data_IF_631016355893
#
_entry.id   IF_631016355893
#
_cell.length_a   1.000
_cell.length_b   1.000
_cell.length_c   1.000
_cell.angle_alpha   90.00
_cell.angle_beta   90.00
_cell.angle_gamma   90.00
#
_symmetry.space_group_name_H-M   'P 1'
#
loop_
_entity.id
_entity.type
_entity.pdbx_description
1 polymer ?
#
# COMPACT_ATOMS: atom_id res chain seq x y z
N UNK A 1 -46.76 -36.87 9.82
CA UNK A 1 -45.58 -36.90 9.26
C UNK A 1 -45.26 -35.86 7.85
N UNK A 2 -46.52 -35.33 7.78
CA UNK A 2 -46.69 -34.51 6.64
C UNK A 2 -46.80 -33.08 6.54
N UNK A 3 -46.47 -32.23 8.13
CA UNK A 3 -46.61 -30.91 8.48
C UNK A 3 -45.22 -30.44 8.36
N UNK A 4 -44.34 -31.12 8.56
CA UNK A 4 -42.80 -30.78 8.36
C UNK A 4 -42.00 -30.55 6.90
N UNK A 5 -42.34 -31.34 5.86
CA UNK A 5 -41.83 -30.86 4.25
C UNK A 5 -41.85 -29.51 3.84
N UNK A 6 -43.08 -29.20 4.53
CA UNK A 6 -43.80 -27.47 3.76
C UNK A 6 -42.63 -26.36 4.20
N UNK A 7 -42.33 -26.67 5.41
CA UNK A 7 -41.29 -25.79 6.23
C UNK A 7 -39.74 -25.84 5.44
N UNK A 8 -39.33 -27.07 4.75
CA UNK A 8 -38.26 -27.37 4.09
C UNK A 8 -38.57 -26.89 3.04
N UNK A 9 -39.26 -26.63 2.36
CA UNK A 9 -39.49 -25.97 0.85
C UNK A 9 -39.63 -24.48 1.00
N UNK A 10 -39.63 -23.97 2.20
CA UNK A 10 -39.79 -22.46 2.62
C UNK A 10 -38.35 -21.91 2.00
N UNK A 11 -37.35 -22.68 2.93
CA UNK A 11 -36.12 -22.46 3.13
C UNK A 11 -35.36 -22.39 1.53
N UNK A 12 -35.69 -23.31 1.20
CA UNK A 12 -34.99 -23.55 -0.38
C UNK A 12 -35.68 -22.14 -1.56
N UNK A 13 -36.35 -21.08 -1.47
CA UNK A 13 -36.39 -20.53 -1.94
C UNK A 13 -36.27 -18.98 -1.76
N UNK A 14 -35.21 -18.90 -0.97
CA UNK A 14 -34.73 -17.83 -1.00
C UNK A 14 -32.92 -17.59 -0.97
N UNK A 15 -32.63 -18.57 -1.54
CA UNK A 15 -31.08 -18.30 -1.94
C UNK A 15 -30.90 -17.55 -3.25
N UNK A 16 -31.56 -16.22 -3.12
CA UNK A 16 -30.81 -15.53 -4.61
C UNK A 16 -29.44 -14.77 -4.11
N UNK A 17 -28.70 -15.89 -4.55
CA UNK A 17 -27.22 -15.91 -5.51
C UNK A 17 -27.01 -14.89 -6.21
N UNK A 18 -26.95 -13.71 -5.95
CA UNK A 18 -26.42 -13.13 -7.13
C UNK A 18 -24.85 -13.41 -8.19
N UNK A 19 -25.15 -14.24 -8.71
CA UNK A 19 -24.09 -15.05 -8.98
C UNK A 19 -23.62 -14.27 -10.89
N UNK A 20 -22.31 -13.57 -10.74
CA UNK A 20 -21.24 -13.12 -11.46
C UNK A 20 -21.10 -13.83 -12.72
N UNK A 21 -21.71 -14.47 -14.20
CA UNK A 21 -20.97 -15.27 -15.17
C UNK A 21 -19.73 -14.93 -15.83
N UNK A 22 -18.90 -15.29 -15.63
CA UNK A 22 -18.17 -14.66 -16.81
C UNK A 22 -17.68 -15.14 -17.56
N UNK A 23 -18.06 -15.29 -18.82
CA UNK A 23 -17.82 -15.63 -19.92
C UNK A 23 -17.56 -15.29 -21.47
N UNK A 24 -16.49 -16.12 -22.13
CA UNK A 24 -15.78 -16.11 -23.11
C UNK A 24 -16.42 -16.23 -24.32
N UNK A 25 -17.74 -16.90 -24.59
CA UNK A 25 -18.50 -17.01 -25.93
C UNK A 25 -18.57 -16.05 -26.39
N UNK A 26 -18.38 -16.34 -27.64
CA UNK A 26 -18.19 -15.51 -28.88
C UNK A 26 -20.04 -14.63 -29.00
N UNK A 27 -20.88 -15.60 -28.32
CA UNK A 27 -22.10 -14.92 -28.74
C UNK A 27 -23.10 -14.84 -27.13
N UNK A 28 -22.96 -14.04 -26.72
CA UNK A 28 -23.24 -14.39 -25.21
C UNK A 28 -24.90 -14.00 -25.18
N UNK A 29 -25.44 -13.93 -25.98
CA UNK A 29 -27.09 -14.17 -26.25
C UNK A 29 -27.73 -15.61 -25.72
N UNK A 30 -26.44 -16.53 -26.23
CA UNK A 30 -26.89 -18.32 -26.47
C UNK A 30 -27.36 -18.30 -24.72
N UNK A 31 -26.70 -18.01 -23.82
CA UNK A 31 -26.80 -18.37 -22.58
C UNK A 31 -27.77 -17.74 -21.52
N UNK A 32 -28.57 -16.76 -22.15
CA UNK A 32 -28.88 -15.68 -21.10
C UNK A 32 -30.15 -16.22 -20.54
N UNK A 33 -30.30 -17.39 -19.33
CA UNK A 33 -31.09 -17.37 -18.77
C UNK A 33 -32.34 -16.30 -18.66
N UNK A 34 -33.99 -16.62 -18.37
CA UNK A 34 -34.90 -15.63 -17.50
C UNK A 34 -34.49 -15.58 -16.43
N UNK A 35 -33.82 -16.46 -15.80
CA UNK A 35 -33.41 -16.31 -14.24
C UNK A 35 -31.75 -14.98 -13.98
N UNK A 36 -31.49 -14.90 -15.12
CA UNK A 36 -30.49 -14.09 -14.67
C UNK A 36 -30.82 -12.62 -14.48
N UNK A 37 -30.59 -12.13 -13.18
CA UNK A 37 -30.96 -10.59 -12.76
C UNK A 37 -30.44 -9.51 -13.51
N UNK A 38 -28.71 -9.71 -13.77
CA UNK A 38 -28.11 -8.56 -14.66
C UNK A 38 -26.76 -9.16 -15.37
N UNK A 39 -26.82 -9.10 -16.55
CA UNK A 39 -25.95 -9.70 -17.56
C UNK A 39 -25.17 -8.11 -18.12
N UNK A 40 -23.74 -8.28 -17.93
CA UNK A 40 -22.67 -7.30 -18.35
C UNK A 40 -22.09 -7.78 -19.54
N UNK A 41 -22.28 -7.11 -20.50
CA UNK A 41 -21.31 -6.95 -21.81
C UNK A 41 -19.95 -6.26 -21.67
N UNK A 42 -19.01 -7.01 -21.63
CA UNK A 42 -18.15 -6.28 -22.30
C UNK A 42 -17.81 -6.56 -23.41
N UNK A 43 -17.90 -5.38 -24.29
CA UNK A 43 -17.66 -5.27 -25.70
C UNK A 43 -16.18 -5.00 -26.27
N UNK A 44 -15.58 -4.93 -25.42
CA UNK A 44 -13.89 -4.72 -25.77
C UNK A 44 -13.56 -5.43 -26.65
N UNK A 45 -13.34 -5.27 -28.04
CA UNK A 45 -13.24 -6.47 -29.20
C UNK A 45 -11.52 -6.63 -29.06
N UNK A 46 -10.65 -5.85 -28.28
CA UNK A 46 -9.25 -6.27 -28.28
C UNK A 46 -8.53 -7.36 -27.32
N UNK A 47 -8.66 -8.09 -27.20
CA UNK A 47 -8.43 -9.29 -26.56
C UNK A 47 -7.37 -9.50 -25.86
N UNK A 48 -6.14 -8.57 -26.66
CA UNK A 48 -4.95 -8.45 -26.10
C UNK A 48 -4.57 -8.06 -24.78
N UNK A 49 -5.36 -7.78 -23.74
CA UNK A 49 -4.40 -7.30 -22.62
C UNK A 49 -5.65 -7.59 -21.62
N UNK A 50 -6.25 -8.66 -21.40
CA UNK A 50 -7.15 -9.59 -20.78
C UNK A 50 -7.79 -8.76 -19.85
N UNK A 51 -7.99 -7.45 -20.12
CA UNK A 51 -8.73 -6.78 -18.84
C UNK A 51 -9.94 -6.80 -18.61
N UNK A 52 -10.67 -8.00 -17.58
CA UNK A 52 -11.20 -8.43 -17.26
C UNK A 52 -12.12 -6.63 -16.13
N UNK A 53 -12.76 -5.76 -16.95
CA UNK A 53 -13.69 -4.79 -16.44
C UNK A 53 -15.15 -4.94 -15.41
N UNK A 54 -15.23 -4.00 -14.20
CA UNK A 54 -16.69 -4.78 -13.36
C UNK A 54 -17.07 -2.79 -13.71
N UNK A 55 -18.39 -3.07 -14.15
CA UNK A 55 -19.16 -1.58 -14.46
C UNK A 55 -19.71 -1.67 -13.10
N UNK A 56 -19.70 -0.45 -12.49
CA UNK A 56 -20.42 0.13 -12.05
C UNK A 56 -21.50 1.14 -11.40
N UNK A 57 -23.07 1.01 -11.21
CA UNK A 57 -23.73 1.83 -11.22
C UNK A 57 -23.18 3.54 -10.82
N UNK A 58 -23.35 4.63 -11.50
CA UNK A 58 -22.83 5.45 -11.18
C UNK A 58 -23.58 7.14 -10.69
N UNK A 59 -23.61 7.76 -10.39
CA UNK A 59 -23.92 9.30 -10.01
C UNK A 59 -23.65 10.16 -10.16
N UNK A 60 -24.10 11.65 -10.49
CA UNK A 60 -23.48 13.01 -11.01
C UNK A 60 -22.46 13.68 -9.94
N UNK A 61 -23.17 13.60 -8.62
CA UNK A 61 -22.14 14.03 -7.65
C UNK A 61 -22.37 13.80 -6.44
N UNK A 62 -22.17 13.82 -5.57
CA UNK A 62 -22.13 13.09 -4.04
C UNK A 62 -23.29 13.35 -3.78
N UNK A 63 -24.02 14.15 -3.68
CA UNK A 63 -24.96 14.69 -3.25
C UNK A 63 -26.09 13.54 -3.81
N UNK A 64 -25.96 12.74 -4.94
CA UNK A 64 -26.85 12.41 -5.70
C UNK A 64 -27.03 11.13 -5.08
N UNK A 65 -25.36 10.98 -4.22
CA UNK A 65 -25.63 8.91 -3.57
C UNK A 65 -27.20 9.07 -2.58
N UNK A 66 -27.45 8.02 -2.71
CA UNK A 66 -29.13 7.51 -2.30
C UNK A 66 -28.74 7.51 -0.52
N UNK A 67 -29.61 8.03 -0.02
CA UNK A 67 -29.24 7.90 1.68
C UNK A 67 -28.19 8.75 2.19
N UNK A 68 -28.50 9.91 1.65
CA UNK A 68 -27.48 11.15 2.10
C UNK A 68 -28.51 12.30 2.44
N UNK A 69 -27.74 13.05 3.18
CA UNK A 69 -28.23 14.35 3.94
C UNK A 69 -29.35 14.24 4.76
N UNK A 70 -30.37 14.49 4.16
CA UNK A 70 -31.42 14.57 5.18
C UNK A 70 -31.98 13.13 4.88
N UNK A 71 -31.78 12.39 3.79
CA UNK A 71 -32.60 10.97 3.56
C UNK A 71 -31.56 10.28 4.38
N UNK A 72 -30.06 10.51 5.10
CA UNK A 72 -29.45 9.26 5.49
C UNK A 72 -30.26 8.94 6.87
N UNK A 73 -30.13 7.42 7.21
CA UNK A 73 -30.98 6.77 8.01
C UNK A 73 -30.09 6.93 8.99
N UNK A 74 -31.62 6.45 10.12
CA UNK A 74 -30.99 6.68 11.56
C UNK A 74 -31.13 5.48 12.06
N UNK A 75 -30.99 4.39 11.65
CA UNK A 75 -30.52 3.05 11.88
C UNK A 75 -29.81 2.65 10.62
N UNK A 76 -28.78 1.51 10.71
CA UNK A 76 -28.30 0.94 9.71
C UNK A 76 -29.00 -0.12 8.97
N UNK A 77 -28.84 0.08 7.62
CA UNK A 77 -29.71 -0.60 6.73
C UNK A 77 -28.96 -1.91 6.40
N UNK A 78 -28.65 -3.38 7.18
CA UNK A 78 -27.49 -4.26 6.85
C UNK A 78 -27.82 -4.62 5.13
N UNK A 79 -28.68 -4.68 4.35
CA UNK A 79 -28.98 -5.44 3.48
C UNK A 79 -28.28 -4.56 2.11
N UNK A 80 -27.82 -3.63 2.51
CA UNK A 80 -27.48 -2.35 1.47
C UNK A 80 -25.81 -2.23 1.79
N UNK A 81 -25.47 -2.94 2.87
CA UNK A 81 -24.18 -2.61 3.23
C UNK A 81 -22.97 -3.32 1.78
N UNK A 82 -22.00 -2.56 1.98
CA UNK A 82 -20.80 -2.86 0.76
C UNK A 82 -21.86 -2.80 -0.61
N UNK A 83 -22.63 -2.12 -0.96
CA UNK A 83 -23.33 -1.34 -2.42
C UNK A 83 -22.03 -0.23 -3.12
N UNK A 84 -21.66 -0.79 -3.71
CA UNK A 84 -20.63 0.38 -4.66
C UNK A 84 -21.19 1.15 -5.55
N UNK A 85 -21.15 2.45 -5.17
CA UNK A 85 -21.47 3.50 -6.74
C UNK A 85 -20.27 4.43 -6.91
N UNK A 86 -20.08 5.13 -8.25
CA UNK A 86 -18.88 5.41 -8.85
C UNK A 86 -19.79 7.01 -8.91
N UNK A 87 -19.14 8.36 -8.56
CA UNK A 87 -19.48 9.58 -8.31
C UNK A 87 -19.05 10.35 -9.64
N UNK A 88 -19.32 10.49 -10.46
CA UNK A 88 -18.24 11.21 -11.60
C UNK A 88 -18.08 12.08 -11.84
N UNK A 89 -18.42 13.08 -10.50
CA UNK A 89 -17.82 14.76 -10.61
C UNK A 89 -16.81 14.41 -9.93
N UNK A 90 -16.28 13.42 -9.32
CA UNK A 90 -15.11 13.19 -8.37
C UNK A 90 -14.20 12.05 -8.28
N UNK A 91 -14.70 11.56 -9.61
CA UNK A 91 -14.03 10.08 -10.22
C UNK A 91 -13.59 9.45 -9.10
N UNK A 92 -14.43 8.94 -8.29
CA UNK A 92 -14.52 7.95 -6.84
C UNK A 92 -15.37 7.02 -6.74
N UNK A 93 -14.90 5.93 -6.57
CA UNK A 93 -15.62 4.92 -6.04
C UNK A 93 -16.37 4.75 -4.17
N UNK A 94 -17.50 5.24 -4.10
CA UNK A 94 -18.25 5.65 -2.94
C UNK A 94 -18.87 3.53 -2.47
N UNK A 95 -18.10 3.27 -1.24
CA UNK A 95 -19.27 1.86 -0.19
C UNK A 95 -19.71 2.49 0.68
N UNK A 96 -20.72 1.74 0.56
CA UNK A 96 -22.45 2.36 1.68
C UNK A 96 -22.00 1.52 2.96
N UNK A 97 -21.85 1.65 3.98
CA UNK A 97 -21.64 1.03 5.20
C UNK A 97 -23.03 0.78 6.21
N UNK A 98 -24.17 1.02 5.60
CA UNK A 98 -25.14 0.75 5.45
C UNK A 98 -26.18 2.15 6.80
N UNK A 99 -25.18 2.73 6.70
CA UNK A 99 -25.09 4.30 7.73
C UNK A 99 -24.60 5.42 6.52
N UNK A 100 -23.59 5.31 6.23
CA UNK A 100 -22.89 7.03 5.48
C UNK A 100 -22.40 5.88 4.18
N UNK A 101 -22.03 6.57 3.41
CA UNK A 101 -21.07 6.73 2.35
C UNK A 101 -19.60 6.85 2.49
N UNK A 102 -18.98 6.16 2.30
CA UNK A 102 -17.20 6.40 3.03
C UNK A 102 -17.01 5.98 1.03
N UNK A 103 -15.40 6.40 0.98
CA UNK A 103 -14.59 5.83 -0.52
C UNK A 103 -14.41 4.80 -0.33
N UNK A 104 -15.10 3.84 -1.15
CA UNK A 104 -14.39 2.57 -1.34
C UNK A 104 -12.75 2.42 -1.89
N UNK A 105 -12.34 3.08 -2.65
CA UNK A 105 -10.69 2.90 -2.65
C UNK A 105 -10.05 4.15 -2.58
N UNK A 106 -9.01 4.71 -1.73
CA UNK A 106 -8.18 5.19 -1.97
C UNK A 106 -7.52 5.56 -3.37
N UNK A 107 -7.90 6.32 -4.63
CA UNK A 107 -7.33 6.56 -5.48
C UNK A 107 -6.08 7.78 -4.86
N UNK A 108 -5.25 7.21 -4.45
CA UNK A 108 -3.68 8.08 -4.02
C UNK A 108 -3.17 8.79 -4.90
N UNK A 109 -3.06 9.78 -5.78
CA UNK A 109 -2.08 10.44 -6.97
C UNK A 109 -0.57 10.45 -6.13
N UNK A 110 -0.36 10.27 -5.36
CA UNK A 110 0.85 10.63 -5.02
C UNK A 110 1.49 8.77 -4.66
N UNK A 111 2.71 8.60 -5.38
CA UNK A 111 3.54 7.96 -5.40
C UNK A 111 4.73 7.25 -4.67
N UNK A 112 4.86 8.66 -3.78
CA UNK A 112 5.86 8.81 -2.83
C UNK A 112 5.57 8.87 -1.48
N UNK A 113 5.95 8.36 -0.78
CA UNK A 113 5.93 7.84 0.69
C UNK A 113 7.57 7.95 1.21
N UNK A 114 7.32 8.69 2.71
CA UNK A 114 8.80 9.29 3.10
C UNK A 114 8.57 8.81 4.99
N UNK A 115 9.36 7.75 5.44
CA UNK A 115 9.28 7.15 6.67
C UNK A 115 10.53 8.07 7.32
N UNK A 116 10.50 8.56 8.69
CA UNK A 116 11.72 9.03 9.52
C UNK A 116 12.52 7.43 9.45
N UNK A 117 14.08 7.94 9.95
CA UNK A 117 14.42 6.88 11.08
C UNK A 117 15.09 7.19 11.95
N UNK A 118 14.66 6.35 13.07
CA UNK A 118 15.26 6.44 14.69
C UNK A 118 16.66 6.41 14.73
N UNK A 119 17.34 7.53 15.46
CA UNK A 119 18.36 7.37 16.11
C UNK A 119 18.80 5.59 16.36
N UNK A 120 20.11 5.23 15.50
CA UNK A 120 20.97 4.03 16.14
C UNK A 120 22.12 4.11 16.10
N UNK A 121 22.61 3.50 17.20
CA UNK A 121 24.05 3.59 16.90
C UNK A 121 24.90 2.08 16.87
N UNK A 122 26.20 2.33 15.81
CA UNK A 122 26.75 0.48 16.30
C UNK A 122 28.22 0.73 17.00
N UNK A 123 28.66 -0.45 16.87
CA UNK A 123 30.37 -0.19 17.48
C UNK A 123 31.03 -1.39 16.23
N UNK A 124 30.20 -2.13 15.47
CA UNK A 124 30.76 -3.06 14.52
C UNK A 124 30.78 -2.64 13.21
N UNK A 125 30.33 -1.59 12.71
CA UNK A 125 30.42 -0.72 11.76
C UNK A 125 28.93 -1.39 11.18
N UNK A 126 28.27 -1.97 11.31
CA UNK A 126 26.63 -1.63 10.25
C UNK A 126 25.77 -1.93 11.31
N UNK A 127 24.69 -1.24 11.49
CA UNK A 127 23.26 -1.67 11.90
C UNK A 127 22.30 -1.24 11.10
N UNK A 128 21.08 -2.12 11.51
CA UNK A 128 20.20 -1.99 10.66
C UNK A 128 19.34 -0.02 11.22
N UNK A 129 19.03 -0.35 10.14
CA UNK A 129 17.87 1.54 10.43
C UNK A 129 16.45 1.05 10.72
N UNK A 130 16.04 1.77 11.85
CA UNK A 130 14.66 1.31 12.50
C UNK A 130 14.04 2.82 11.94
N UNK A 131 13.22 2.32 10.73
CA UNK A 131 12.48 2.75 10.03
C UNK A 131 10.79 3.11 10.89
N UNK A 132 10.86 4.15 11.07
CA UNK A 132 9.57 4.95 11.83
C UNK A 132 8.36 4.15 11.51
N UNK A 133 7.33 3.96 12.02
CA UNK A 133 5.89 3.47 11.68
C UNK A 133 5.24 4.87 10.77
N UNK A 134 5.47 5.70 11.65
CA UNK A 134 4.92 7.11 10.61
C UNK A 134 5.35 7.62 10.26
N UNK A 135 4.53 8.18 8.84
CA UNK A 135 5.04 9.19 7.75
C UNK A 135 5.73 10.01 8.74
N UNK A 136 6.47 11.03 7.79
CA UNK A 136 7.44 12.31 8.07
C UNK A 136 5.81 13.67 7.08
N UNK A 137 4.96 13.02 8.44
CA UNK A 137 3.47 13.94 8.32
C UNK A 137 3.89 15.62 7.96
N UNK A 138 4.83 16.65 8.55
CA UNK A 138 4.87 17.74 8.14
C UNK A 138 5.62 18.14 6.55
N UNK A 139 5.39 16.70 5.69
CA UNK A 139 6.19 17.40 4.00
C UNK A 139 5.09 16.12 3.73
N UNK A 140 4.41 15.11 4.01
CA UNK A 140 3.91 14.32 3.41
C UNK A 140 2.08 13.87 3.76
N UNK A 141 1.00 14.20 3.60
CA UNK A 141 0.13 13.93 4.23
C UNK A 141 -0.22 12.53 4.71
N UNK A 142 -0.10 11.12 3.90
CA UNK A 142 -0.35 10.19 4.12
C UNK A 142 0.74 9.69 3.25
N UNK A 143 0.77 8.08 3.60
CA UNK A 143 1.74 7.34 3.18
C UNK A 143 0.85 6.47 1.75
N UNK A 144 0.84 6.81 0.91
CA UNK A 144 -0.03 6.65 -0.06
C UNK A 144 0.39 5.03 -1.13
N UNK A 145 1.86 4.87 -0.64
CA UNK A 145 2.19 3.54 -1.18
C UNK A 145 1.84 2.11 0.35
N UNK A 146 0.89 2.75 0.93
CA UNK A 146 0.60 1.44 2.70
C UNK A 146 2.09 1.03 2.97
N UNK A 147 3.26 1.40 2.92
CA UNK A 147 4.07 0.14 2.93
C UNK A 147 4.57 -0.10 4.34
N UNK A 148 4.03 0.45 5.34
CA UNK A 148 4.30 0.02 6.77
C UNK A 148 2.66 -0.26 7.18
N UNK A 149 1.31 -0.75 6.31
CA UNK A 149 0.40 -0.57 7.20
C UNK A 149 0.60 -2.01 7.36
N UNK A 150 1.05 -2.32 8.72
CA UNK A 150 0.63 -3.35 9.44
C UNK A 150 -0.76 -3.58 10.47
N UNK A 151 -1.59 -4.72 9.77
CA UNK A 151 -2.46 -5.13 10.78
C UNK A 151 -1.88 -5.25 11.98
N UNK A 152 -2.18 -4.67 13.35
CA UNK A 152 -1.53 -4.57 14.33
C UNK A 152 -2.21 -6.45 15.24
N UNK A 153 -0.71 -7.39 15.28
CA UNK A 153 -0.90 -8.37 16.25
C UNK A 153 0.57 -8.79 16.30
N UNK A 154 0.94 -8.13 17.59
CA UNK A 154 2.31 -8.43 18.33
C UNK A 154 3.40 -8.61 17.44
N UNK A 155 4.50 -7.79 17.59
CA UNK A 155 5.97 -8.00 17.61
C UNK A 155 6.32 -7.72 16.30
N UNK A 156 5.79 -6.30 15.57
CA UNK A 156 6.22 -5.63 14.46
C UNK A 156 7.37 -5.09 14.52
N UNK A 157 8.37 -5.88 13.25
CA UNK A 157 9.66 -5.60 12.61
C UNK A 157 9.82 -4.19 12.44
N UNK A 158 9.78 -2.78 13.07
CA UNK A 158 9.89 -1.99 12.84
C UNK A 158 10.93 -1.90 11.72
N UNK A 159 11.93 -2.25 10.90
CA UNK A 159 12.59 -2.11 10.73
C UNK A 159 11.93 -2.65 8.88
N UNK A 160 11.09 -2.85 7.97
CA UNK A 160 10.82 -3.52 7.19
C UNK A 160 9.52 -2.58 6.62
N UNK A 161 9.67 -2.23 5.59
CA UNK A 161 9.19 -1.60 4.01
C UNK A 161 8.46 -2.81 3.32
N UNK A 162 6.78 -2.69 3.51
CA UNK A 162 6.13 -3.84 2.45
C UNK A 162 5.88 -3.82 1.66
N UNK A 163 5.84 -4.26 0.54
CA UNK A 163 5.59 -3.62 -0.97
C UNK A 163 4.00 -4.33 -1.13
N UNK A 164 3.18 -3.42 -1.27
CA UNK A 164 1.80 -3.84 -1.63
C UNK A 164 1.46 -3.72 -3.29
N UNK A 165 2.59 -3.70 -4.01
CA UNK A 165 2.18 -3.52 -5.60
C UNK A 165 3.73 -3.99 -5.84
N UNK A 166 3.68 -4.83 -6.77
CA UNK A 166 4.74 -5.01 -7.45
C UNK A 166 5.01 -4.05 -8.63
N UNK A 167 6.30 -3.93 -8.80
CA UNK A 167 7.03 -2.23 -9.45
C UNK A 167 8.28 -1.84 -9.25
N UNK A 168 8.68 -1.24 -10.15
CA UNK A 168 9.84 -0.43 -10.01
C UNK A 168 9.77 0.61 -8.87
N UNK A 169 10.65 0.82 -7.80
CA UNK A 169 11.00 1.59 -6.70
C UNK A 169 12.05 2.15 -6.90
N UNK A 170 12.57 3.35 -6.83
CA UNK A 170 12.64 4.47 -6.55
C UNK A 170 13.30 4.65 -4.91
N UNK A 171 14.24 3.95 -3.79
CA UNK A 171 14.57 4.41 -2.81
C UNK A 171 15.70 5.61 -2.56
N UNK A 172 15.03 6.68 -2.09
CA UNK A 172 15.90 7.74 -2.09
C UNK A 172 16.36 7.65 0.16
N UNK A 173 18.13 6.96 0.10
CA UNK A 173 18.11 7.22 1.59
C UNK A 173 18.70 8.25 2.16
N UNK A 174 18.79 9.25 3.13
CA UNK A 174 19.31 10.34 3.28
C UNK A 174 19.41 10.37 5.04
N UNK A 175 20.80 9.85 5.20
CA UNK A 175 21.34 9.82 6.91
C UNK A 175 22.49 10.40 7.05
N UNK A 176 22.18 11.12 8.24
CA UNK A 176 23.01 12.03 9.04
C UNK A 176 24.18 11.39 9.99
N UNK A 177 24.82 11.55 10.02
CA UNK A 177 25.91 10.37 10.74
C UNK A 177 26.57 11.45 12.01
N UNK A 178 26.83 11.11 13.25
CA UNK A 178 27.82 11.10 13.90
C UNK A 178 28.98 10.37 14.26
N UNK A 179 30.13 11.00 15.49
CA UNK A 179 30.83 10.08 15.66
C UNK A 179 32.32 11.09 16.46
N UNK A 180 33.11 10.12 17.19
CA UNK A 180 33.88 11.52 17.68
C UNK A 180 34.92 11.43 16.62
N UNK A 181 35.44 12.89 17.13
CA UNK A 181 36.52 13.70 15.86
C UNK A 181 37.44 12.57 15.28
N UNK A 182 37.45 12.50 14.37
CA UNK A 182 38.79 11.69 13.76
C UNK A 182 38.04 10.23 13.51
N UNK A 183 36.91 9.65 13.66
CA UNK A 183 36.48 8.37 13.78
C UNK A 183 36.01 8.06 12.32
N UNK A 184 35.66 9.38 11.58
CA UNK A 184 35.12 8.96 10.21
C UNK A 184 36.44 9.18 9.11
N UNK A 185 37.04 8.05 8.79
CA UNK A 185 38.52 8.13 8.16
C UNK A 185 38.06 7.31 6.77
N UNK A 186 36.76 7.04 6.20
CA UNK A 186 36.43 6.24 4.77
C UNK A 186 35.27 6.56 4.79
N UNK A 187 34.60 5.81 3.81
CA UNK A 187 33.05 5.80 3.38
C UNK A 187 32.20 5.13 3.96
N UNK A 188 31.30 5.88 4.20
CA UNK A 188 29.58 5.24 5.15
C UNK A 188 28.98 5.52 3.78
N UNK A 189 27.60 3.99 4.53
CA UNK A 189 26.95 3.76 3.13
C UNK A 189 25.32 3.29 3.74
N UNK A 190 24.90 3.05 2.95
CA UNK A 190 23.65 1.85 3.03
C UNK A 190 23.62 0.71 2.31
N UNK A 191 23.20 -0.27 3.02
CA UNK A 191 23.17 -1.34 2.30
C UNK A 191 21.30 -1.56 2.26
N UNK A 192 20.77 -1.93 1.15
CA UNK A 192 19.30 -2.34 0.90
C UNK A 192 19.42 -3.87 0.59
N UNK A 193 18.37 -4.46 1.20
CA UNK A 193 18.02 -5.85 1.35
C UNK A 193 16.45 -5.98 1.05
N UNK A 194 16.10 -6.89 -0.34
CA UNK A 194 15.11 -7.25 -0.40
C UNK A 194 15.02 -8.75 0.05
N UNK A 195 13.73 -8.90 1.63
CA UNK A 195 13.44 -10.26 2.11
C UNK A 195 14.98 -11.02 2.59
N UNK A 196 15.28 -10.00 3.33
CA UNK A 196 17.05 -10.49 4.07
C UNK A 196 17.76 -10.53 2.74
N UNK A 197 17.95 -10.81 1.77
CA UNK A 197 19.03 -10.62 0.62
C UNK A 197 19.53 -9.46 0.40
N UNK A 198 20.65 -9.14 0.39
CA UNK A 198 21.53 -8.20 -0.04
C UNK A 198 20.94 -7.75 -1.29
N UNK A 199 20.77 -6.85 -1.57
CA UNK A 199 21.02 -6.34 -3.46
C UNK A 199 21.75 -5.28 -3.93
N UNK A 200 21.47 -4.53 -2.92
CA UNK A 200 22.77 -3.20 -3.10
C UNK A 200 23.54 -2.76 -1.92
N UNK A 201 24.69 -2.02 -2.34
CA UNK A 201 25.62 -1.58 -1.04
C UNK A 201 26.18 0.06 -1.97
N UNK A 202 25.47 1.00 -0.87
CA UNK A 202 26.10 2.37 -1.92
C UNK A 202 27.15 3.01 -0.67
N UNK A 203 28.16 3.74 -0.60
CA UNK A 203 29.04 4.01 -0.18
C UNK A 203 29.15 5.51 -0.69
N UNK A 204 29.45 6.35 0.44
CA UNK A 204 30.09 7.59 0.29
C UNK A 204 31.16 8.04 1.41
N UNK A 205 31.80 8.67 0.21
CA UNK A 205 32.70 9.64 1.22
C UNK A 205 32.52 10.34 2.28
N UNK A 206 32.55 10.41 3.60
CA UNK A 206 32.00 10.18 4.84
C UNK A 206 33.25 11.12 5.40
N UNK A 207 34.26 11.56 5.19
CA UNK A 207 35.78 12.08 5.74
C UNK A 207 35.19 12.87 6.55
N UNK A 208 35.56 12.54 7.83
CA UNK A 208 35.09 13.70 9.05
C UNK A 208 36.09 13.72 10.24
N UNK A 209 36.92 14.96 10.39
CA UNK A 209 38.21 15.17 10.73
C UNK A 209 37.64 16.07 12.74
N UNK A 210 36.73 16.60 12.31
CA UNK A 210 35.96 17.34 13.25
C UNK A 210 34.89 17.20 14.41
N UNK A 211 34.19 15.91 14.15
CA UNK A 211 33.11 15.58 14.88
C UNK A 211 31.75 15.69 14.68
N UNK A 212 31.48 16.87 13.26
CA UNK A 212 30.45 17.43 12.49
C UNK A 212 29.60 16.46 12.12
N UNK A 213 28.57 16.75 12.32
CA UNK A 213 27.24 15.68 11.47
C UNK A 213 27.44 16.00 10.35
N UNK A 214 28.05 14.53 9.65
CA UNK A 214 28.08 13.85 8.06
C UNK A 214 26.45 13.84 7.71
N UNK A 215 25.95 14.62 6.61
CA UNK A 215 25.04 13.58 5.69
C UNK A 215 25.08 13.20 4.39
N UNK A 216 24.43 12.05 4.17
CA UNK A 216 24.76 11.09 3.20
C UNK A 216 23.20 11.02 2.31
N UNK A 217 23.08 11.05 1.10
CA UNK A 217 22.12 11.05 0.49
C UNK A 217 22.34 9.96 -0.42
N UNK A 218 21.58 8.50 -0.76
CA UNK A 218 21.85 7.77 -1.75
C UNK A 218 20.59 7.11 -2.32
N UNK A 219 20.51 6.85 -3.47
CA UNK A 219 19.63 6.81 -4.80
C UNK A 219 19.78 5.32 -5.10
N UNK A 220 18.69 4.47 -4.37
CA UNK A 220 18.60 3.08 -5.13
C UNK A 220 17.56 2.53 -5.70
N UNK A 221 17.57 1.96 -7.10
CA UNK A 221 16.14 1.02 -7.69
C UNK A 221 16.27 0.25 -7.39
N UNK A 222 15.10 -0.57 -7.24
CA UNK A 222 15.16 -1.84 -7.01
C UNK A 222 13.33 -1.99 -7.27
N UNK A 223 13.36 -3.65 -8.48
CA UNK A 223 11.68 -4.06 -8.51
C UNK A 223 11.62 -4.78 -7.28
N UNK A 224 10.71 -4.69 -7.38
CA UNK A 224 10.33 -5.51 -6.24
C UNK A 224 8.51 -6.12 -6.24
N UNK A 225 8.31 -7.78 -5.42
CA UNK A 225 7.08 -7.60 -5.81
C UNK A 225 6.05 -7.96 -4.57
N UNK A 226 4.58 -7.24 -5.00
CA UNK A 226 3.81 -7.29 -3.82
C UNK A 226 4.24 -8.78 -2.92
N UNK A 227 4.22 -8.30 -1.62
CA UNK A 227 4.51 -9.21 -0.07
C UNK A 227 6.11 -9.04 0.07
N UNK A 228 6.78 -8.65 -1.01
CA UNK A 228 8.15 -8.68 -0.12
C UNK A 228 8.73 -7.62 0.55
N UNK A 229 9.42 -7.88 1.41
CA UNK A 229 9.87 -6.07 2.24
C UNK A 229 10.96 -6.24 2.29
N UNK A 230 11.72 -4.63 2.42
CA UNK A 230 12.91 -3.79 2.17
C UNK A 230 13.15 -3.74 4.00
N UNK A 231 14.33 -4.30 3.73
CA UNK A 231 15.21 -3.89 5.55
C UNK A 231 16.16 -2.55 4.81
N UNK A 232 16.76 -1.44 5.57
CA UNK A 232 17.69 -0.93 5.09
C UNK A 232 18.54 -1.11 6.51
N UNK A 233 20.08 -0.95 6.14
CA UNK A 233 21.23 -1.46 6.90
C UNK A 233 22.31 -0.06 7.15
N UNK A 234 22.59 0.82 7.46
CA UNK A 234 23.19 2.20 7.97
C UNK A 234 24.91 1.00 7.78
N UNK A 235 26.16 1.52 7.12
CA UNK A 235 27.19 0.36 6.41
C UNK A 235 28.76 1.54 6.58
N UNK A 236 29.32 0.88 7.13
CA UNK A 236 31.05 1.56 6.76
C UNK A 236 31.79 0.52 6.28
N UNK A 237 32.51 1.52 5.57
CA UNK A 237 33.69 0.65 4.70
C UNK A 237 34.20 -0.52 5.36
N UNK A 238 34.64 -1.71 5.11
CA UNK A 238 35.29 -2.95 5.45
C UNK A 238 36.38 -2.51 6.26
N UNK A 239 36.68 -2.62 7.28
CA UNK A 239 37.78 -2.26 7.52
C UNK A 239 38.20 -0.78 8.69
N UNK A 240 36.89 -0.33 8.35
CA UNK A 240 37.49 1.31 8.79
C UNK A 240 36.16 1.41 10.28
N UNK A 241 35.53 2.86 9.77
CA UNK A 241 34.57 3.22 11.36
C UNK A 241 33.95 1.91 11.60
N UNK A 242 34.07 1.60 12.78
CA UNK A 242 33.26 0.81 13.15
C UNK A 242 32.30 1.63 14.23
N UNK A 243 32.51 2.42 14.80
CA UNK A 243 31.94 3.55 16.30
C UNK A 243 31.02 4.39 15.42
N UNK A 244 29.86 4.53 15.78
CA UNK A 244 29.30 5.81 15.08
C UNK A 244 27.60 6.10 15.24
N UNK A 245 27.05 6.78 15.20
CA UNK A 245 25.41 7.01 15.16
C UNK A 245 25.06 7.64 13.78
N UNK A 246 24.10 7.06 13.64
CA UNK A 246 23.10 7.85 13.08
C UNK A 246 21.94 8.72 14.01
N UNK A 247 21.69 9.42 13.25
CA UNK A 247 20.57 10.71 14.39
C UNK A 247 19.36 11.15 13.54
N UNK A 248 18.76 11.80 14.02
CA UNK A 248 17.29 12.45 13.79
C UNK A 248 17.85 13.30 12.42
N UNK A 249 16.20 13.31 12.03
CA UNK A 249 16.43 14.25 10.57
C UNK A 249 17.48 13.34 9.44
N UNK A 250 17.13 12.19 9.40
CA UNK A 250 17.62 10.97 8.78
C UNK A 250 15.76 10.12 8.48
N UNK A 251 15.72 9.71 6.98
CA UNK A 251 14.78 9.57 6.06
C UNK A 251 15.21 8.65 5.22
N UNK A 252 13.66 7.84 4.84
CA UNK A 252 13.89 6.90 3.84
C UNK A 252 12.24 7.52 2.95
N UNK A 253 12.96 8.20 1.28
CA UNK A 253 11.27 7.61 0.99
C UNK A 253 11.21 6.99 -0.12
N UNK A 254 10.54 6.44 -0.34
CA UNK A 254 9.62 5.22 -1.48
C UNK A 254 8.97 5.82 -2.41
N UNK A 255 9.24 5.90 -3.61
CA UNK A 255 8.76 6.47 -4.62
C UNK A 255 8.49 5.23 -5.49
N UNK A 256 7.44 4.88 -6.11
CA UNK A 256 6.79 4.06 -7.60
C UNK A 256 6.97 4.32 -8.60
N UNK A 257 8.09 4.03 -9.45
CA UNK A 257 7.87 4.84 -10.57
C UNK A 257 7.16 3.98 -11.51
N UNK A 258 6.67 2.91 -11.57
CA UNK A 258 6.19 1.74 -12.60
C UNK A 258 5.53 0.61 -11.85
#
# INVERSE_FOLDING_TARGET
>A
MKKYIFCLLLFALNMYSAQVNFTNIPNPDSNANGNDQVMMYITNANEATGVKGFGLPAVETATDLPYTGVNAPATRIEVLRGMLIFVKSTGQVMVFDGLVWSKAFEIESDNISRFTINPVSTTSGAVMLPINSLIDKPNFLADPLKLKTNVPTTGADLNRIYIRQSGLYRINVSLNFTGAAGTFSSRLGASLYVNDAKRFQLLENAVNFDGTVRKISLDFSVYAVQGQYITLEAISEVGSTTAYNVINNSYVTVEKVL
#
